data_IF_628328190843
#
_entry.id   IF_628328190843
#
_cell.length_a   1.000
_cell.length_b   1.000
_cell.length_c   1.000
_cell.angle_alpha   90.00
_cell.angle_beta   90.00
_cell.angle_gamma   90.00
#
_symmetry.space_group_name_H-M   'P 1'
#
loop_
_entity.id
_entity.type
_entity.pdbx_description
1 polymer ?
#
# COMPACT_ATOMS: atom_id res chain seq x y z
N UNK A 1 43.27 -18.65 -34.24
CA UNK A 1 44.08 -20.23 -34.22
C UNK A 1 43.90 -20.64 -33.18
N UNK A 2 42.82 -21.61 -32.30
CA UNK A 2 43.22 -23.07 -32.88
C UNK A 2 41.73 -23.18 -32.72
N UNK A 3 40.74 -23.79 -33.04
CA UNK A 3 39.43 -25.13 -32.81
C UNK A 3 39.93 -26.27 -32.14
N UNK A 4 39.21 -26.45 -30.83
CA UNK A 4 39.33 -28.11 -30.27
C UNK A 4 38.05 -28.53 -30.65
N UNK A 5 37.60 -28.90 -31.52
CA UNK A 5 36.44 -30.41 -32.22
C UNK A 5 36.61 -31.04 -31.12
N UNK A 6 36.06 -31.67 -30.45
CA UNK A 6 35.69 -33.36 -30.15
C UNK A 6 34.82 -33.91 -29.83
N UNK A 7 34.38 -34.71 -30.82
CA UNK A 7 33.27 -35.27 -31.49
C UNK A 7 32.79 -36.65 -30.49
N UNK A 8 31.90 -36.61 -29.64
CA UNK A 8 30.70 -38.29 -30.10
C UNK A 8 30.86 -38.58 -28.99
N UNK A 9 29.63 -39.35 -28.41
CA UNK A 9 29.04 -40.41 -29.07
C UNK A 9 27.16 -40.44 -28.54
N UNK A 10 26.33 -40.58 -29.30
CA UNK A 10 25.10 -40.51 -29.25
C UNK A 10 24.62 -41.81 -28.26
N UNK A 11 23.47 -41.51 -27.74
CA UNK A 11 23.28 -43.05 -27.16
C UNK A 11 21.90 -42.23 -27.38
N UNK A 12 20.60 -42.99 -28.73
CA UNK A 12 18.98 -42.91 -28.73
C UNK A 12 18.30 -43.84 -27.33
N UNK A 13 17.35 -43.26 -27.36
CA UNK A 13 15.64 -43.14 -27.41
C UNK A 13 15.09 -44.68 -26.55
N UNK A 14 14.68 -44.43 -25.19
CA UNK A 14 13.36 -44.94 -24.84
C UNK A 14 13.01 -45.09 -23.39
N UNK A 15 11.66 -44.26 -22.61
CA UNK A 15 10.59 -44.32 -23.03
C UNK A 15 9.78 -42.90 -22.26
N UNK A 16 8.57 -42.55 -22.16
CA UNK A 16 7.82 -41.30 -21.89
C UNK A 16 7.26 -41.57 -20.80
N UNK A 17 7.20 -40.77 -20.16
CA UNK A 17 6.23 -39.71 -19.38
C UNK A 17 5.79 -38.39 -19.22
N UNK A 18 4.65 -38.35 -19.10
CA UNK A 18 3.70 -36.93 -18.78
C UNK A 18 4.10 -35.87 -18.45
N UNK A 19 4.04 -34.86 -18.87
CA UNK A 19 3.32 -33.37 -18.18
C UNK A 19 3.57 -32.77 -16.92
N UNK A 20 5.22 -31.95 -17.00
CA UNK A 20 5.04 -30.60 -16.24
C UNK A 20 5.92 -29.45 -16.49
N UNK A 21 5.06 -28.00 -16.60
CA UNK A 21 6.47 -27.07 -17.07
C UNK A 21 7.73 -27.69 -15.96
N UNK A 22 8.80 -27.55 -16.52
CA UNK A 22 9.64 -27.06 -15.33
C UNK A 22 10.13 -25.82 -14.82
N UNK A 23 10.13 -24.96 -13.63
CA UNK A 23 10.90 -24.35 -13.10
C UNK A 23 11.93 -24.33 -12.65
N UNK A 24 12.99 -24.60 -13.11
CA UNK A 24 14.34 -24.33 -12.72
C UNK A 24 14.87 -22.46 -12.89
N UNK A 25 14.20 -21.71 -11.47
CA UNK A 25 15.01 -20.78 -11.34
C UNK A 25 15.22 -20.52 -9.95
N UNK A 26 16.40 -20.93 -9.63
CA UNK A 26 17.05 -20.50 -8.18
C UNK A 26 17.22 -19.53 -7.94
N UNK A 27 16.15 -18.69 -7.54
CA UNK A 27 16.28 -17.27 -6.83
C UNK A 27 15.85 -17.07 -5.76
N UNK A 28 16.31 -17.10 -4.59
CA UNK A 28 15.40 -16.55 -3.49
C UNK A 28 14.35 -15.24 -2.98
N UNK A 29 13.44 -15.08 -4.44
CA UNK A 29 12.68 -13.52 -4.25
C UNK A 29 12.02 -14.35 -2.91
N UNK A 30 12.29 -14.06 -1.81
CA UNK A 30 11.56 -14.05 -0.48
C UNK A 30 11.45 -12.76 -0.10
N UNK A 31 10.92 -11.89 -0.78
CA UNK A 31 10.63 -10.48 -0.05
C UNK A 31 8.45 -10.53 0.14
N UNK A 32 8.60 -11.06 0.88
CA UNK A 32 7.01 -11.25 1.67
C UNK A 32 6.31 -10.05 1.25
N UNK A 33 5.31 -9.36 0.78
CA UNK A 33 4.48 -8.20 0.60
C UNK A 33 3.46 -8.80 -0.16
N UNK A 34 2.45 -9.90 0.20
CA UNK A 34 0.96 -10.50 0.11
C UNK A 34 0.78 -9.35 0.30
N UNK A 35 0.55 -7.76 0.10
CA UNK A 35 -0.37 -6.90 0.41
C UNK A 35 -1.76 -8.18 0.02
N UNK A 36 -2.42 -8.34 0.88
CA UNK A 36 -3.31 -8.96 0.94
C UNK A 36 -4.30 -7.56 0.94
N UNK A 37 -5.01 -6.89 -0.80
CA UNK A 37 -5.39 -6.14 -0.28
C UNK A 37 -6.99 -6.77 0.15
N UNK A 38 -7.19 -6.56 0.99
CA UNK A 38 -8.36 -6.06 1.45
C UNK A 38 -9.62 -5.37 0.77
N UNK A 39 -10.09 -6.26 0.13
CA UNK A 39 -10.45 -5.98 -1.09
C UNK A 39 -11.93 -5.33 -0.66
N UNK A 40 -11.58 -3.94 0.50
CA UNK A 40 -12.63 -3.19 0.52
C UNK A 40 -13.53 -3.12 -0.73
N UNK A 41 -14.76 -2.75 0.04
CA UNK A 41 -16.36 -2.88 -1.17
C UNK A 41 -15.58 -1.38 -1.68
N UNK A 42 -14.78 -1.49 -2.56
CA UNK A 42 -15.03 -0.22 -3.79
C UNK A 42 -16.64 -0.09 -4.37
N UNK A 43 -17.57 0.68 -4.12
CA UNK A 43 -18.84 0.60 -4.27
C UNK A 43 -19.36 1.72 -3.77
N UNK A 44 -19.64 1.98 -2.37
CA UNK A 44 -20.83 2.34 -1.52
C UNK A 44 -20.20 2.99 -0.40
N UNK A 45 -19.65 3.99 -0.69
CA UNK A 45 -19.21 5.12 0.69
C UNK A 45 -20.39 5.84 1.07
N UNK A 46 -21.08 5.36 2.47
CA UNK A 46 -22.84 6.47 3.12
C UNK A 46 -22.10 8.06 2.44
N UNK A 47 -22.92 8.62 2.89
CA UNK A 47 -22.36 10.06 3.12
C UNK A 47 -21.86 10.56 4.19
N UNK A 48 -22.33 9.79 5.28
CA UNK A 48 -21.20 10.10 6.72
C UNK A 48 -20.38 9.49 6.64
N UNK A 49 -19.82 8.50 6.14
CA UNK A 49 -18.12 8.06 6.31
C UNK A 49 -17.54 8.99 4.86
N UNK A 50 -18.52 9.16 4.21
CA UNK A 50 -17.63 10.72 3.27
C UNK A 50 -17.23 11.81 4.05
N UNK A 51 -17.99 12.47 4.72
CA UNK A 51 -18.26 13.83 6.01
C UNK A 51 -16.65 13.08 6.83
N UNK A 52 -17.08 11.95 7.43
CA UNK A 52 -16.08 11.26 8.79
C UNK A 52 -14.42 10.95 7.84
N UNK A 53 -14.24 10.97 7.04
CA UNK A 53 -13.44 10.89 6.06
C UNK A 53 -12.64 12.84 6.04
N UNK A 54 -13.57 13.23 5.43
CA UNK A 54 -13.08 14.98 5.42
C UNK A 54 -12.85 15.26 6.48
N UNK A 55 -13.01 15.13 7.82
CA UNK A 55 -13.03 15.31 8.98
C UNK A 55 -11.24 14.78 9.59
N UNK A 56 -11.01 13.12 9.46
CA UNK A 56 -10.21 12.76 9.30
C UNK A 56 -8.69 13.37 8.52
N UNK A 57 -9.62 13.69 7.38
CA UNK A 57 -8.12 13.76 6.04
C UNK A 57 -7.74 15.52 7.09
N UNK A 58 -8.29 16.13 6.99
CA UNK A 58 -8.42 17.47 8.09
C UNK A 58 -7.02 17.91 8.98
N UNK A 59 -7.60 16.41 9.87
CA UNK A 59 -6.82 16.28 11.06
C UNK A 59 -5.52 15.49 10.73
N UNK A 60 -5.64 14.54 10.02
CA UNK A 60 -4.24 14.31 9.73
C UNK A 60 -2.89 14.90 8.71
N UNK A 61 -3.63 16.22 8.14
CA UNK A 61 -3.02 17.34 7.80
C UNK A 61 -2.42 17.87 8.16
N UNK A 62 -2.80 18.70 9.55
CA UNK A 62 -2.61 19.33 10.76
C UNK A 62 -1.33 18.24 11.51
N UNK A 63 -1.87 16.97 11.46
CA UNK A 63 -0.71 15.91 12.52
C UNK A 63 0.81 15.80 11.38
N UNK A 64 0.23 15.55 10.21
CA UNK A 64 1.46 15.69 9.13
C UNK A 64 2.39 16.57 9.24
N UNK A 65 2.11 18.24 9.12
CA UNK A 65 2.70 19.58 9.21
C UNK A 65 3.41 19.66 10.84
N UNK A 66 2.94 19.42 11.87
CA UNK A 66 3.16 18.87 13.04
C UNK A 66 4.69 18.33 13.09
N UNK A 67 4.53 16.80 12.95
CA UNK A 67 5.34 16.15 12.36
C UNK A 67 6.69 16.19 11.75
N UNK A 68 6.50 16.68 10.47
CA UNK A 68 7.38 17.35 9.75
C UNK A 68 7.91 18.10 10.27
N UNK A 69 7.55 19.37 11.25
CA UNK A 69 8.30 20.16 12.14
C UNK A 69 9.19 19.48 12.95
N UNK A 70 8.44 18.00 13.79
CA UNK A 70 9.17 17.12 14.53
C UNK A 70 11.16 16.46 13.85
N UNK A 71 10.22 16.03 12.91
CA UNK A 71 11.36 15.24 12.35
C UNK A 71 12.25 16.23 11.76
N UNK A 72 12.25 17.46 10.99
CA UNK A 72 13.30 18.62 10.67
C UNK A 72 13.98 18.62 11.95
N UNK A 73 13.82 18.75 13.28
CA UNK A 73 14.30 19.15 14.69
C UNK A 73 15.22 17.47 14.90
N UNK A 74 14.82 16.69 14.45
CA UNK A 74 15.34 15.36 15.33
C UNK A 74 16.61 15.26 15.26
N UNK A 75 17.54 15.08 15.95
CA UNK A 75 19.01 14.72 15.97
C UNK A 75 19.62 13.38 14.77
N UNK A 76 19.12 12.44 15.46
CA UNK A 76 19.42 11.31 14.65
C UNK A 76 18.08 10.48 14.48
N UNK A 77 18.98 9.34 13.89
CA UNK A 77 17.99 8.08 13.03
C UNK A 77 17.25 7.38 14.22
N UNK A 78 17.01 7.19 15.26
CA UNK A 78 16.79 6.90 16.33
C UNK A 78 15.14 7.89 16.86
N UNK A 79 15.95 8.57 17.17
CA UNK A 79 14.69 10.02 17.00
C UNK A 79 13.82 10.27 16.03
N UNK A 80 14.25 10.57 14.73
CA UNK A 80 13.50 10.45 13.64
C UNK A 80 12.86 9.11 13.69
N UNK A 81 13.11 8.09 14.04
CA UNK A 81 12.43 6.96 13.71
C UNK A 81 10.89 6.85 15.11
N UNK A 82 11.22 7.43 16.21
CA UNK A 82 10.61 7.72 17.05
C UNK A 82 9.10 8.73 16.48
N UNK A 83 9.85 9.72 15.91
CA UNK A 83 8.76 10.64 15.74
C UNK A 83 7.93 9.97 14.44
N UNK A 84 8.52 9.24 13.84
CA UNK A 84 7.49 8.53 12.23
C UNK A 84 6.89 7.57 13.10
N UNK A 85 6.91 6.67 14.32
CA UNK A 85 6.27 5.99 15.11
C UNK A 85 4.89 6.86 15.67
N UNK A 86 5.28 7.72 16.13
CA UNK A 86 4.14 8.70 16.92
C UNK A 86 3.62 9.66 16.31
N UNK A 87 3.78 9.73 15.16
CA UNK A 87 3.04 10.57 13.92
C UNK A 87 2.24 9.60 13.32
N UNK A 88 2.84 7.88 13.22
CA UNK A 88 1.51 6.76 12.60
C UNK A 88 0.53 6.77 13.53
N UNK A 89 0.40 7.01 14.78
CA UNK A 89 0.02 6.14 15.87
C UNK A 89 -1.02 7.07 16.27
N UNK A 90 -0.69 8.50 15.95
CA UNK A 90 -1.60 9.84 15.86
C UNK A 90 -2.52 9.71 14.51
N UNK A 91 -2.26 9.55 13.26
CA UNK A 91 -2.69 9.38 12.03
C UNK A 91 -3.89 8.52 12.23
N UNK A 92 -3.39 7.42 12.91
CA UNK A 92 -4.71 6.15 13.33
C UNK A 92 -5.85 6.54 14.28
N UNK A 93 -5.39 7.15 15.32
CA UNK A 93 -6.31 8.03 16.67
C UNK A 93 -7.10 8.68 15.76
N UNK A 94 -6.70 9.86 14.82
CA UNK A 94 -7.65 10.43 14.06
C UNK A 94 -8.53 10.15 13.42
N UNK A 95 -8.25 9.09 12.45
CA UNK A 95 -9.09 8.33 11.72
C UNK A 95 -10.07 7.46 12.79
N UNK A 96 -9.50 6.91 13.69
CA UNK A 96 -10.50 6.34 14.59
C UNK A 96 -11.41 7.37 15.30
N UNK A 97 -10.92 8.60 15.87
CA UNK A 97 -11.88 9.24 16.35
C UNK A 97 -12.74 10.08 16.07
N UNK A 98 -12.57 9.95 14.32
CA UNK A 98 -13.39 10.58 13.55
C UNK A 98 -14.59 9.42 13.12
N UNK A 99 -14.98 8.10 14.21
CA UNK A 99 -15.57 6.99 13.73
C UNK A 99 -15.50 6.53 12.72
N UNK A 100 -14.36 6.35 11.69
CA UNK A 100 -14.29 5.86 10.29
C UNK A 100 -13.55 4.38 11.07
N UNK A 101 -13.43 3.41 10.92
CA UNK A 101 -12.51 2.20 10.63
C UNK A 101 -10.66 2.96 9.36
N UNK A 102 -9.86 2.97 9.83
CA UNK A 102 -8.70 3.02 9.41
C UNK A 102 -8.90 1.89 7.64
N UNK A 103 -9.45 0.79 8.08
CA UNK A 103 -9.48 0.36 5.97
C UNK A 103 -10.53 0.95 5.22
N UNK A 104 -11.39 1.58 6.26
CA UNK A 104 -12.72 2.38 5.48
C UNK A 104 -11.71 3.97 4.54
N UNK A 105 -11.26 4.32 5.76
CA UNK A 105 -10.57 5.22 5.68
C UNK A 105 -9.44 5.35 4.14
N UNK A 106 -8.54 4.19 4.17
CA UNK A 106 -7.63 4.13 3.12
C UNK A 106 -8.65 3.74 1.50
N UNK A 107 -9.78 3.02 1.68
CA UNK A 107 -10.68 2.91 0.57
C UNK A 107 -11.24 4.21 -0.12
N UNK A 108 -12.00 4.90 0.69
CA UNK A 108 -12.12 6.23 0.39
C UNK A 108 -11.11 6.84 -0.04
N UNK A 109 -9.92 7.08 0.50
CA UNK A 109 -8.46 7.22 -0.14
C UNK A 109 -8.33 7.56 -1.28
N UNK A 110 -7.94 5.76 -1.84
CA UNK A 110 -7.60 5.15 -2.89
C UNK A 110 -8.84 5.70 -3.76
N UNK A 111 -9.91 5.41 -3.58
CA UNK A 111 -10.85 5.68 -4.65
C UNK A 111 -11.26 7.12 -4.93
N UNK A 112 -11.23 8.05 -3.89
CA UNK A 112 -11.21 9.50 -3.98
C UNK A 112 -9.99 9.58 -5.18
N UNK A 113 -9.05 9.56 -5.30
CA UNK A 113 -7.74 9.79 -6.16
C UNK A 113 -8.32 9.12 -7.73
N UNK A 114 -9.27 8.02 -7.57
CA UNK A 114 -9.59 7.60 -9.34
C UNK A 114 -11.16 7.72 -9.12
N UNK A 115 -11.49 8.39 -9.12
CA UNK A 115 -12.77 9.29 -9.03
C UNK A 115 -13.09 10.83 -8.66
N UNK A 116 -13.24 11.09 -9.55
CA UNK A 116 -13.11 12.54 -10.05
C UNK A 116 -14.56 12.99 -9.20
N UNK A 117 -15.36 12.65 -9.21
CA UNK A 117 -16.39 12.55 -8.84
C UNK A 117 -17.07 12.45 -7.58
N UNK A 118 -16.62 11.21 -6.66
CA UNK A 118 -16.24 11.37 -5.52
C UNK A 118 -15.99 12.28 -4.90
N UNK A 119 -14.51 12.41 -5.42
CA UNK A 119 -13.76 13.71 -4.69
C UNK A 119 -14.67 14.88 -4.64
N UNK A 120 -15.21 15.35 -5.31
CA UNK A 120 -16.19 16.51 -5.87
C UNK A 120 -17.35 15.92 -4.49
N UNK A 121 -17.57 15.38 -4.10
CA UNK A 121 -18.73 14.79 -3.13
C UNK A 121 -18.09 15.15 -2.08
N UNK A 122 -17.09 14.83 -1.57
CA UNK A 122 -16.66 14.31 -0.31
C UNK A 122 -16.53 16.48 0.10
N UNK A 123 -15.51 17.07 -1.35
CA UNK A 123 -15.72 17.90 -0.92
C UNK A 123 -16.82 18.79 -0.54
N UNK A 124 -18.01 18.71 -1.09
CA UNK A 124 -19.02 19.27 -1.22
C UNK A 124 -19.43 19.03 0.42
N UNK A 125 -19.61 17.49 1.09
CA UNK A 125 -20.10 17.37 2.26
C UNK A 125 -19.25 17.66 3.23
N UNK A 126 -17.67 18.43 3.15
CA UNK A 126 -17.20 18.99 3.63
C UNK A 126 -17.26 20.17 3.94
N UNK A 127 -17.74 20.83 2.73
CA UNK A 127 -18.27 22.50 3.34
C UNK A 127 -19.80 22.01 3.75
N UNK A 128 -20.58 21.45 3.66
CA UNK A 128 -22.20 21.65 4.50
C UNK A 128 -21.94 21.36 5.39
N UNK A 129 -20.71 21.12 6.28
CA UNK A 129 -20.81 20.52 7.40
C UNK A 129 -19.50 21.50 8.41
N UNK A 130 -19.13 22.36 7.54
CA UNK A 130 -17.88 23.44 8.45
C UNK A 130 -18.36 24.56 8.88
#
# INVERSE_FOLDING_TARGET
MKRMTAYMTAALISAGMMSAPAFAADAPAQGQSTAQAAQAQAGDFTDAQLEQFAAASQDIARISQEFAGKLQKADDETAKQSVRQEANDEMVSAVEDSGLEVATFNSIGQAVQNDPDLMKKVQKLAQENS
#
